data_IF_113010130080
#
_entry.id   IF_113010130080
#
_cell.length_a   1.000
_cell.length_b   1.000
_cell.length_c   1.000
_cell.angle_alpha   90.00
_cell.angle_beta   90.00
_cell.angle_gamma   90.00
#
_symmetry.space_group_name_H-M   'P 1'
#
loop_
_entity.id
_entity.type
_entity.pdbx_description
1 polymer ?
#
# COMPACT_ATOMS: atom_id res chain seq x y z
N UNK A 1 -6.54 7.44 -4.43
CA UNK A 1 -7.42 7.51 -3.14
C UNK A 1 -7.14 8.72 -2.06
N UNK A 2 -8.36 9.03 -2.40
CA UNK A 2 -8.32 10.61 -1.52
C UNK A 2 -9.00 10.49 0.10
N UNK A 3 -7.52 10.57 0.71
CA UNK A 3 -7.78 10.54 2.44
C UNK A 3 -7.82 11.87 3.19
N UNK A 4 -8.45 12.21 3.66
CA UNK A 4 -8.02 13.71 4.67
C UNK A 4 -7.83 12.90 5.97
N UNK A 5 -7.31 13.58 6.78
CA UNK A 5 -7.15 13.70 7.94
C UNK A 5 -7.83 15.04 8.88
N UNK A 6 -8.95 14.24 9.56
CA UNK A 6 -9.59 15.22 10.07
C UNK A 6 -9.01 15.66 11.14
N UNK A 7 -9.32 16.43 12.75
CA UNK A 7 -8.72 17.03 13.40
C UNK A 7 -8.46 16.19 14.57
N UNK A 8 -8.72 15.27 14.28
CA UNK A 8 -8.27 14.05 15.46
C UNK A 8 -8.25 12.69 14.81
N UNK A 9 -7.48 12.82 13.27
CA UNK A 9 -6.98 11.82 13.20
C UNK A 9 -7.97 10.49 12.79
N UNK A 10 -8.98 10.97 12.15
CA UNK A 10 -9.95 9.55 11.84
C UNK A 10 -10.22 9.70 10.20
N UNK A 11 -9.56 8.33 9.60
CA UNK A 11 -9.73 8.30 7.93
C UNK A 11 -11.34 7.92 7.53
N UNK A 12 -11.71 8.58 6.78
CA UNK A 12 -13.08 8.14 6.50
C UNK A 12 -13.43 7.57 4.97
N UNK A 13 -13.61 6.41 4.46
CA UNK A 13 -13.48 5.99 3.27
C UNK A 13 -15.18 5.92 2.92
N UNK A 14 -15.64 6.44 2.17
CA UNK A 14 -17.05 6.37 1.46
C UNK A 14 -16.78 5.46 0.12
N UNK A 15 -17.30 4.66 -0.06
CA UNK A 15 -17.68 3.89 -1.10
C UNK A 15 -19.08 4.96 -2.03
N UNK A 16 -18.02 5.74 -3.32
CA UNK A 16 -18.76 5.70 -4.22
C UNK A 16 -20.11 4.96 -5.03
N UNK A 17 -21.21 4.91 -4.63
CA UNK A 17 -22.01 4.24 -5.49
C UNK A 17 -21.62 4.54 -7.35
N UNK A 18 -21.17 3.14 -7.85
CA UNK A 18 -20.96 3.25 -9.30
C UNK A 18 -20.00 3.94 -10.16
N UNK A 19 -18.58 4.20 -9.46
CA UNK A 19 -17.56 4.50 -10.00
C UNK A 19 -17.38 4.35 -11.59
N UNK A 20 -17.97 3.83 -12.22
CA UNK A 20 -17.23 2.99 -13.36
C UNK A 20 -17.64 4.46 -14.52
N UNK A 21 -19.06 4.97 -14.27
CA UNK A 21 -19.58 5.70 -15.33
C UNK A 21 -19.13 7.03 -15.28
N UNK A 22 -17.91 7.99 -14.32
CA UNK A 22 -17.05 9.35 -14.38
C UNK A 22 -16.30 8.89 -15.03
N UNK A 23 -15.51 10.01 -15.41
CA UNK A 23 -13.57 10.01 -15.92
C UNK A 23 -12.86 10.04 -14.87
N UNK A 24 -11.51 9.49 -14.59
CA UNK A 24 -11.25 9.15 -13.16
C UNK A 24 -10.93 10.57 -12.57
N UNK A 25 -10.79 11.97 -13.44
CA UNK A 25 -10.66 12.60 -12.27
C UNK A 25 -12.16 13.22 -11.95
N UNK A 26 -12.79 13.08 -12.56
CA UNK A 26 -14.43 13.36 -11.37
C UNK A 26 -14.24 12.73 -10.66
N UNK A 27 -13.63 11.04 -10.75
CA UNK A 27 -13.71 10.57 -9.73
C UNK A 27 -13.69 10.95 -8.04
N UNK A 28 -12.28 11.38 -8.20
CA UNK A 28 -11.51 12.43 -7.54
C UNK A 28 -12.19 13.40 -6.94
N UNK A 29 -12.86 14.20 -7.89
CA UNK A 29 -13.28 14.92 -7.21
C UNK A 29 -14.53 15.14 -6.38
N UNK A 30 -15.79 13.82 -6.85
CA UNK A 30 -16.52 12.79 -6.34
C UNK A 30 -16.13 12.43 -4.98
N UNK A 31 -15.00 11.77 -4.46
CA UNK A 31 -14.89 11.31 -3.50
C UNK A 31 -13.57 12.41 -2.41
N UNK A 32 -13.82 13.68 -2.81
CA UNK A 32 -13.15 15.20 -1.82
C UNK A 32 -14.81 15.54 -1.38
N UNK A 33 -15.77 15.72 -2.75
CA UNK A 33 -16.94 16.05 -1.96
C UNK A 33 -17.57 15.32 -0.99
N UNK A 34 -17.66 14.06 -1.26
CA UNK A 34 -17.95 12.69 -0.02
C UNK A 34 -17.37 13.15 1.12
N UNK A 35 -15.99 13.40 1.35
CA UNK A 35 -15.20 13.04 2.66
C UNK A 35 -15.57 14.44 3.14
N UNK A 36 -15.35 15.61 2.46
CA UNK A 36 -15.47 16.89 3.46
C UNK A 36 -16.48 17.58 3.38
N UNK A 37 -17.55 16.60 2.67
CA UNK A 37 -18.81 17.41 2.90
C UNK A 37 -20.06 16.27 2.91
N UNK A 38 -20.09 15.77 3.89
CA UNK A 38 -20.92 14.68 4.22
C UNK A 38 -22.02 14.45 4.24
N UNK A 39 -22.85 15.60 4.00
CA UNK A 39 -24.29 16.24 4.31
C UNK A 39 -24.65 17.23 3.12
N UNK A 40 -23.87 16.95 1.68
CA UNK A 40 -24.00 16.87 0.35
C UNK A 40 -24.41 16.24 -0.33
N UNK A 41 -26.10 16.30 -0.50
CA UNK A 41 -26.15 15.49 -1.59
C UNK A 41 -25.49 15.04 -2.99
N UNK A 42 -25.23 14.09 -3.19
CA UNK A 42 -24.14 13.64 -3.97
C UNK A 42 -25.16 12.90 -4.84
N UNK A 43 -25.88 13.23 -6.33
CA UNK A 43 -26.92 12.78 -7.16
C UNK A 43 -26.01 12.44 -8.47
N UNK A 44 -26.53 11.41 -8.98
CA UNK A 44 -25.67 10.49 -10.48
C UNK A 44 -25.64 11.92 -11.26
N UNK A 45 -26.65 12.56 -11.32
CA UNK A 45 -26.38 14.08 -12.43
C UNK A 45 -25.89 15.59 -11.68
N UNK A 46 -24.77 15.00 -10.97
CA UNK A 46 -23.81 16.25 -10.89
C UNK A 46 -22.79 15.88 -11.41
N UNK A 47 -22.51 17.45 -12.35
CA UNK A 47 -21.20 17.11 -13.52
C UNK A 47 -20.26 17.88 -12.56
N UNK A 48 -19.10 17.90 -13.25
CA UNK A 48 -17.23 17.84 -12.53
C UNK A 48 -17.73 19.75 -12.43
N UNK A 49 -18.34 20.86 -13.35
CA UNK A 49 -18.41 21.72 -12.96
C UNK A 49 -18.93 22.02 -11.32
N UNK A 50 -20.01 21.33 -10.76
CA UNK A 50 -20.49 21.79 -9.61
C UNK A 50 -19.62 21.31 -8.70
N UNK A 51 -19.04 19.84 -8.77
CA UNK A 51 -18.53 19.39 -7.66
C UNK A 51 -16.80 20.56 -7.56
N UNK A 52 -16.23 21.07 -8.95
CA UNK A 52 -15.38 21.94 -8.24
C UNK A 52 -16.13 23.26 -7.57
N UNK A 53 -16.94 23.92 -8.29
CA UNK A 53 -17.71 25.06 -7.57
C UNK A 53 -17.71 25.05 -5.76
N UNK A 54 -18.70 23.52 -5.56
CA UNK A 54 -18.41 23.06 -4.26
C UNK A 54 -17.32 23.44 -3.24
N UNK A 55 -16.10 22.76 -3.85
CA UNK A 55 -15.15 21.99 -3.28
C UNK A 55 -14.19 23.51 -3.39
N UNK A 56 -14.47 24.79 -4.26
CA UNK A 56 -13.64 25.76 -4.28
C UNK A 56 -14.09 26.71 -2.57
N UNK A 57 -15.82 26.85 -2.68
CA UNK A 57 -16.11 27.06 -1.67
C UNK A 57 -15.76 26.91 0.10
N UNK A 58 -15.79 25.39 -0.22
CA UNK A 58 -15.03 24.85 1.10
C UNK A 58 -13.95 24.92 1.19
N UNK A 59 -12.74 24.65 0.45
CA UNK A 59 -11.35 24.97 0.54
C UNK A 59 -11.10 26.51 0.62
N UNK A 60 -11.89 27.05 0.42
CA UNK A 60 -11.54 29.14 0.76
C UNK A 60 -11.95 29.13 2.06
N UNK A 61 -13.14 28.15 2.58
CA UNK A 61 -13.77 28.76 4.05
C UNK A 61 -13.26 28.00 5.03
N UNK A 62 -12.57 26.70 4.87
CA UNK A 62 -11.71 25.85 6.05
C UNK A 62 -10.22 25.49 5.10
N UNK A 63 -9.30 25.30 5.91
CA UNK A 63 -7.83 25.01 5.66
C UNK A 63 -8.33 23.65 5.50
N UNK A 64 -7.52 22.91 4.95
CA UNK A 64 -7.39 21.04 4.87
C UNK A 64 -6.12 20.84 4.54
N UNK A 65 -5.52 19.64 5.02
CA UNK A 65 -4.26 18.81 4.46
C UNK A 65 -5.50 17.60 3.86
N UNK A 66 -4.67 17.50 2.37
CA UNK A 66 -5.61 16.75 1.55
C UNK A 66 -4.17 15.87 1.34
N UNK A 67 -4.45 14.41 1.32
CA UNK A 67 -3.26 13.23 1.24
C UNK A 67 -4.40 12.53 0.37
N UNK A 68 -3.47 12.78 -1.55
CA UNK A 68 -3.87 11.57 -2.78
C UNK A 68 -2.65 10.70 -2.66
N UNK A 69 -3.03 9.64 -2.07
CA UNK A 69 -2.11 8.75 -2.69
C UNK A 69 -2.16 7.50 -4.22
N UNK A 70 -1.08 7.23 -4.51
CA UNK A 70 -1.26 6.57 -5.37
C UNK A 70 -1.35 6.99 -6.75
N UNK A 71 -1.43 8.01 -7.37
CA UNK A 71 -1.92 9.03 -8.36
C UNK A 71 -1.43 7.84 -9.77
N UNK A 72 -0.70 7.54 -9.95
CA UNK A 72 -0.86 6.70 -11.24
C UNK A 72 -1.93 5.77 -11.67
N UNK A 73 -2.75 5.30 -10.65
CA UNK A 73 -3.84 4.80 -10.85
C UNK A 73 -4.63 5.85 -12.05
N UNK A 74 -4.09 7.35 -12.13
CA UNK A 74 -5.42 8.08 -13.00
C UNK A 74 -4.55 8.88 -13.98
N UNK A 75 -5.19 7.79 -15.11
CA UNK A 75 -4.83 8.09 -16.35
C UNK A 75 -5.05 9.64 -16.91
N UNK A 76 -5.84 10.76 -16.01
CA UNK A 76 -5.52 11.99 -16.83
C UNK A 76 -5.31 13.24 -15.68
N UNK A 77 -3.86 12.43 -14.89
CA UNK A 77 -3.43 13.45 -14.32
C UNK A 77 -3.34 15.13 -15.03
N UNK A 78 -2.82 15.16 -16.12
CA UNK A 78 -2.87 16.59 -16.80
C UNK A 78 -3.78 17.15 -16.40
N UNK A 79 -4.90 17.02 -16.47
CA UNK A 79 -6.92 17.82 -15.77
C UNK A 79 -6.57 17.47 -14.66
N UNK A 80 -6.22 16.93 -13.78
CA UNK A 80 -6.74 17.09 -12.43
C UNK A 80 -5.49 17.77 -11.46
N UNK A 81 -4.10 17.61 -11.96
CA UNK A 81 -3.41 18.88 -10.89
C UNK A 81 -3.75 20.39 -11.15
N UNK A 82 -3.99 20.78 -12.09
CA UNK A 82 -4.50 22.19 -12.61
C UNK A 82 -5.77 22.28 -11.20
N UNK A 83 -6.69 21.50 -11.27
CA UNK A 83 -7.74 21.38 -10.34
C UNK A 83 -7.21 21.77 -9.17
N UNK A 84 -6.41 20.66 -8.33
CA UNK A 84 -6.18 20.47 -6.99
C UNK A 84 -4.83 22.27 -6.85
N UNK A 85 -4.24 22.29 -7.46
CA UNK A 85 -3.20 23.47 -7.91
C UNK A 85 -4.33 24.91 -7.06
N UNK A 86 -5.68 25.01 -8.17
CA UNK A 86 -6.63 25.69 -7.90
C UNK A 86 -6.98 25.59 -6.60
N UNK A 87 -7.17 24.75 -5.77
CA UNK A 87 -7.58 24.22 -4.34
C UNK A 87 -6.33 25.02 -3.21
N UNK A 88 -5.28 24.51 -3.88
CA UNK A 88 -4.37 24.66 -2.91
C UNK A 88 -4.02 26.20 -2.02
N UNK A 89 -4.74 26.88 -2.07
CA UNK A 89 -5.06 28.18 -1.41
C UNK A 89 -5.69 28.71 -0.74
N UNK A 90 -6.33 28.57 1.00
CA UNK A 90 -5.28 28.36 1.49
C UNK A 90 -5.07 26.67 1.73
N UNK A 91 -5.50 25.76 1.25
CA UNK A 91 -5.54 24.70 1.55
C UNK A 91 -4.19 23.51 1.19
N UNK A 92 -3.76 22.95 1.60
CA UNK A 92 -2.65 21.95 1.03
C UNK A 92 -2.96 20.73 0.81
N UNK A 93 -1.88 20.07 0.00
CA UNK A 93 -1.80 18.89 -1.47
C UNK A 93 -0.38 18.43 -0.68
N UNK A 94 -0.53 16.63 -0.56
CA UNK A 94 0.01 15.80 -0.83
C UNK A 94 -0.01 15.11 -2.04
N UNK A 95 0.68 14.64 -2.70
CA UNK A 95 0.55 14.14 -3.99
C UNK A 95 1.54 12.41 -3.86
N UNK A 96 1.22 11.44 -3.80
CA UNK A 96 2.04 10.23 -4.32
C UNK A 96 1.77 9.79 -5.96
N UNK A 97 3.00 9.39 -6.37
CA UNK A 97 2.65 8.92 -7.66
C UNK A 97 4.48 8.21 -8.09
N UNK A 98 4.33 7.06 -8.83
CA UNK A 98 5.30 6.45 -9.14
C UNK A 98 5.77 7.22 -10.71
N UNK A 99 5.03 7.77 -11.49
CA UNK A 99 5.09 8.65 -12.44
C UNK A 99 5.46 9.85 -12.39
N UNK A 100 6.16 10.69 -13.08
CA UNK A 100 6.29 11.81 -13.29
C UNK A 100 5.27 12.65 -13.30
N UNK A 101 4.32 14.15 -12.45
CA UNK A 101 3.54 14.77 -12.70
C UNK A 101 3.64 15.78 -13.57
N UNK A 102 2.89 16.00 -14.77
CA UNK A 102 3.30 17.24 -15.82
C UNK A 102 4.41 18.27 -15.27
N UNK A 103 5.31 18.79 -16.36
CA UNK A 103 6.27 19.89 -16.22
C UNK A 103 5.91 21.12 -15.89
N UNK A 104 4.29 21.69 -16.09
CA UNK A 104 4.06 22.51 -15.83
C UNK A 104 3.14 23.00 -14.29
N UNK A 105 3.32 22.28 -13.71
CA UNK A 105 2.65 22.51 -12.21
C UNK A 105 3.90 23.23 -11.37
N UNK A 106 2.58 23.97 -10.16
CA UNK A 106 3.46 24.68 -9.54
C UNK A 106 3.62 23.59 -7.96
N UNK A 107 3.71 22.13 -7.92
CA UNK A 107 4.11 21.96 -6.95
C UNK A 107 5.51 21.27 -6.94
N UNK A 108 5.83 21.03 -5.44
CA UNK A 108 7.27 20.98 -5.19
C UNK A 108 7.43 19.90 -5.45
N UNK A 109 8.34 19.05 -6.12
CA UNK A 109 8.27 18.21 -6.64
C UNK A 109 9.59 17.31 -5.03
N UNK A 110 9.34 16.48 -4.22
CA UNK A 110 10.19 15.46 -3.82
C UNK A 110 10.28 14.08 -4.33
N UNK A 111 11.41 13.70 -4.46
CA UNK A 111 11.94 12.56 -4.99
C UNK A 111 12.44 11.54 -3.89
N UNK A 112 11.43 10.51 -3.54
CA UNK A 112 11.99 9.71 -2.07
C UNK A 112 12.93 8.37 -2.78
N UNK A 113 14.25 8.32 -2.63
CA UNK A 113 14.81 7.82 -2.83
C UNK A 113 14.73 6.26 -2.32
N UNK A 114 15.93 5.33 -2.54
CA UNK A 114 16.04 4.14 -2.17
C UNK A 114 17.09 4.42 -0.75
N UNK A 115 17.03 3.81 0.31
CA UNK A 115 17.74 3.49 1.42
C UNK A 115 18.90 3.32 1.23
N UNK A 116 19.81 4.03 1.58
CA UNK A 116 21.53 4.13 2.10
C UNK A 116 21.81 2.45 2.36
N UNK A 117 22.96 1.92 2.14
CA UNK A 117 23.27 1.12 2.84
C UNK A 117 23.20 0.86 3.95
N UNK A 118 23.76 1.43 4.79
CA UNK A 118 23.49 2.07 6.51
C UNK A 118 22.35 1.63 6.69
N UNK A 119 21.25 2.25 6.49
CA UNK A 119 19.62 2.16 6.29
C UNK A 119 19.17 1.36 6.29
N UNK A 120 19.95 0.35 5.14
CA UNK A 120 19.22 -0.54 4.58
C UNK A 120 19.84 -2.22 5.55
N UNK A 121 20.57 -1.98 6.38
CA UNK A 121 21.41 -2.93 7.21
C UNK A 121 20.65 -2.79 8.45
N UNK A 122 20.15 -1.63 8.73
CA UNK A 122 19.44 -1.22 9.73
C UNK A 122 18.31 -1.96 9.80
N UNK A 123 17.53 -1.53 8.74
CA UNK A 123 15.89 -1.76 8.33
C UNK A 123 15.84 -3.05 8.72
N UNK A 124 17.22 -3.96 8.13
CA UNK A 124 17.13 -5.34 8.28
C UNK A 124 17.30 -5.83 9.46
N UNK A 125 17.91 -5.39 9.96
CA UNK A 125 18.17 -5.42 11.68
C UNK A 125 17.02 -5.37 12.72
N UNK A 126 16.45 -4.36 12.70
CA UNK A 126 15.13 -4.25 13.37
C UNK A 126 14.24 -4.86 13.05
N UNK A 127 13.57 -5.07 11.35
CA UNK A 127 12.64 -6.04 11.02
C UNK A 127 12.79 -7.55 11.64
N UNK A 128 14.20 -8.06 11.56
CA UNK A 128 14.41 -9.34 12.10
C UNK A 128 13.94 -9.69 13.34
N UNK A 129 14.85 -7.98 14.17
CA UNK A 129 14.01 -8.54 15.77
C UNK A 129 12.42 -8.11 16.16
N UNK A 130 12.06 -7.03 15.16
CA UNK A 130 10.08 -7.37 15.52
C UNK A 130 9.90 -8.84 14.85
N UNK A 131 10.48 -9.37 13.98
CA UNK A 131 9.76 -10.77 13.85
C UNK A 131 10.81 -12.28 14.66
N UNK A 132 11.27 -11.72 15.40
CA UNK A 132 11.77 -12.47 16.40
C UNK A 132 13.13 -13.26 16.01
N UNK A 133 13.56 -12.72 14.64
CA UNK A 133 14.51 -13.78 13.93
C UNK A 133 15.95 -13.30 14.66
N UNK A 134 16.17 -13.86 15.93
CA UNK A 134 17.49 -12.76 16.92
C UNK A 134 18.54 -13.11 15.76
N UNK A 135 18.68 -14.60 15.23
CA UNK A 135 19.65 -15.02 14.76
C UNK A 135 20.14 -14.20 13.56
N UNK A 136 19.46 -13.50 12.61
CA UNK A 136 19.07 -12.70 11.52
C UNK A 136 19.89 -11.22 12.16
N UNK A 137 19.19 -10.88 12.94
CA UNK A 137 19.05 -9.50 13.58
C UNK A 137 20.42 -9.36 14.29
N UNK A 138 21.58 -10.09 14.47
CA UNK A 138 22.99 -10.79 14.99
C UNK A 138 23.45 -10.83 13.97
N UNK A 139 23.84 -10.57 12.38
CA UNK A 139 24.41 -10.96 11.41
C UNK A 139 25.27 -9.01 11.29
N UNK A 140 26.72 -9.90 10.88
CA UNK A 140 27.54 -8.74 10.93
C UNK A 140 26.93 -7.86 9.23
N UNK A 141 27.43 -6.50 8.95
CA UNK A 141 27.50 -5.99 7.90
C UNK A 141 27.67 -6.91 6.76
N UNK A 142 28.73 -7.45 6.97
CA UNK A 142 29.66 -8.20 5.38
C UNK A 142 28.55 -9.41 5.44
N UNK A 143 27.51 -9.55 5.90
CA UNK A 143 26.74 -11.02 6.19
C UNK A 143 25.61 -10.25 5.20
N UNK A 144 24.96 -9.13 5.67
CA UNK A 144 24.20 -8.66 5.26
C UNK A 144 24.19 -7.93 4.25
N UNK A 145 25.54 -7.76 3.59
CA UNK A 145 25.50 -6.49 2.57
C UNK A 145 25.03 -7.55 1.16
N UNK A 146 25.06 -8.37 1.21
CA UNK A 146 24.89 -9.60 0.02
C UNK A 146 23.25 -9.10 -0.34
N UNK A 147 22.31 -8.92 0.49
CA UNK A 147 21.36 -8.85 0.54
C UNK A 147 20.52 -7.47 0.16
N UNK A 148 21.60 -6.13 0.47
CA UNK A 148 21.51 -5.01 0.03
C UNK A 148 21.60 -4.77 -1.36
N UNK A 149 23.32 -5.64 -1.80
CA UNK A 149 23.72 -5.30 -3.08
C UNK A 149 22.62 -6.14 -4.25
N UNK A 150 21.71 -7.34 -3.94
CA UNK A 150 20.56 -7.73 -4.78
C UNK A 150 19.06 -7.11 -4.31
N UNK A 151 19.24 -6.05 -3.84
CA UNK A 151 17.48 -5.75 -3.68
C UNK A 151 17.71 -3.90 -3.67
N UNK A 152 18.58 -3.45 -3.67
CA UNK A 152 18.71 -1.91 -4.23
C UNK A 152 18.17 -1.02 -3.05
N UNK A 153 18.58 -1.34 -1.62
CA UNK A 153 17.69 -0.59 -0.51
C UNK A 153 16.40 -0.53 -1.17
N UNK A 154 15.53 -1.16 -1.60
CA UNK A 154 14.28 -1.36 -1.67
C UNK A 154 13.33 -1.53 -0.22
N UNK A 155 12.62 -0.68 0.70
CA UNK A 155 12.23 -1.19 2.28
C UNK A 155 11.25 -2.13 1.78
N UNK A 156 10.79 -2.64 0.92
CA UNK A 156 9.42 -3.69 0.84
C UNK A 156 10.01 -5.06 0.02
N UNK A 157 11.34 -4.65 -0.23
CA UNK A 157 11.86 -6.12 -0.46
C UNK A 157 12.60 -6.15 0.42
N UNK A 158 13.31 -5.40 1.36
CA UNK A 158 14.21 -5.90 2.53
C UNK A 158 13.28 -6.51 3.53
N UNK A 159 12.07 -5.92 3.67
CA UNK A 159 11.09 -6.52 4.70
C UNK A 159 10.81 -8.15 4.18
N UNK A 160 10.35 -8.14 2.84
CA UNK A 160 10.06 -9.56 2.03
C UNK A 160 11.15 -10.61 2.67
N UNK A 161 12.26 -10.24 2.76
CA UNK A 161 14.16 -11.07 2.49
C UNK A 161 13.96 -11.58 3.55
N UNK A 162 13.44 -10.59 4.87
CA UNK A 162 13.53 -11.02 6.77
C UNK A 162 12.32 -11.46 6.81
N UNK A 163 10.88 -11.46 6.03
CA UNK A 163 10.25 -12.84 6.56
C UNK A 163 10.14 -14.14 5.62
N UNK A 164 10.99 -13.90 4.18
CA UNK A 164 12.08 -15.43 4.43
C UNK A 164 12.89 -16.28 5.16
N UNK A 165 13.44 -15.32 6.22
CA UNK A 165 14.24 -15.65 7.44
C UNK A 165 13.56 -16.98 8.35
N UNK A 166 11.99 -16.76 8.28
CA UNK A 166 11.42 -17.55 9.19
C UNK A 166 11.30 -18.87 8.58
N UNK A 167 11.76 -19.20 7.48
CA UNK A 167 11.51 -20.22 6.64
C UNK A 167 12.43 -20.91 5.85
N UNK A 168 13.49 -20.06 5.85
CA UNK A 168 15.00 -20.63 4.66
C UNK A 168 16.27 -19.82 6.03
N UNK A 169 17.46 -20.19 5.90
CA UNK A 169 18.64 -20.00 5.89
C UNK A 169 18.54 -18.63 5.56
N UNK A 170 19.41 -17.69 5.94
CA UNK A 170 20.18 -16.44 4.90
C UNK A 170 20.97 -16.93 4.31
N UNK A 171 22.15 -17.95 3.80
CA UNK A 171 23.23 -18.28 3.13
C UNK A 171 22.41 -18.87 1.98
N UNK A 172 20.80 -19.56 2.43
CA UNK A 172 20.36 -20.07 0.98
C UNK A 172 19.27 -18.82 0.67
N UNK A 173 18.89 -17.70 1.22
CA UNK A 173 18.36 -16.43 0.68
C UNK A 173 19.36 -15.70 0.00
N UNK A 174 20.82 -15.83 0.57
CA UNK A 174 21.43 -15.05 -0.49
C UNK A 174 22.12 -15.68 -1.59
N UNK A 175 21.96 -17.04 -1.48
CA UNK A 175 22.22 -17.78 -2.70
C UNK A 175 20.88 -17.36 -4.05
N UNK A 176 20.02 -17.43 -3.41
CA UNK A 176 18.40 -17.58 -4.37
C UNK A 176 18.76 -16.02 -4.89
N UNK A 177 18.72 -14.94 -4.05
CA UNK A 177 18.54 -13.62 -4.44
C UNK A 177 19.39 -13.36 -5.93
N UNK A 178 20.49 -14.08 -5.60
CA UNK A 178 22.44 -14.27 -6.76
C UNK A 178 21.54 -14.53 -7.90
N UNK A 179 20.74 -15.72 -7.79
CA UNK A 179 20.08 -16.45 -8.60
C UNK A 179 18.79 -15.83 -9.69
N UNK A 180 18.05 -14.48 -9.41
CA UNK A 180 16.96 -13.98 -9.06
C UNK A 180 17.36 -13.50 -10.56
N UNK A 181 16.20 -12.80 -11.64
CA UNK A 181 16.30 -11.76 -12.63
C UNK A 181 16.22 -10.66 -11.93
N UNK A 182 17.55 -9.89 -11.57
CA UNK A 182 17.44 -8.49 -11.04
C UNK A 182 17.46 -7.12 -12.28
N UNK A 183 17.01 -7.56 -13.85
CA UNK A 183 16.60 -6.52 -14.63
C UNK A 183 15.79 -6.04 -14.51
N UNK A 184 14.72 -5.99 -13.48
CA UNK A 184 13.77 -5.32 -13.46
C UNK A 184 13.10 -5.63 -12.07
N UNK A 185 12.68 -4.10 -11.40
CA UNK A 185 12.52 -4.75 -10.20
C UNK A 185 11.35 -5.28 -9.57
N UNK A 186 9.98 -5.06 -10.61
CA UNK A 186 8.89 -5.87 -10.61
C UNK A 186 9.13 -7.66 -10.68
N UNK A 187 10.23 -8.40 -11.32
CA UNK A 187 11.07 -9.14 -11.72
C UNK A 187 11.34 -9.92 -10.18
N UNK A 188 12.33 -8.86 -9.48
CA UNK A 188 12.56 -9.66 -8.13
C UNK A 188 11.56 -9.21 -7.15
N UNK A 189 10.79 -8.60 -7.35
CA UNK A 189 9.86 -8.85 -6.35
C UNK A 189 8.66 -10.02 -6.96
N UNK A 190 8.56 -10.59 -8.17
CA UNK A 190 7.59 -11.48 -8.31
C UNK A 190 8.42 -13.05 -7.88
N UNK A 191 10.15 -12.91 -8.01
CA UNK A 191 10.97 -13.93 -7.52
C UNK A 191 10.36 -13.72 -5.91
N UNK A 192 10.46 -12.85 -5.20
CA UNK A 192 10.39 -13.15 -3.42
C UNK A 192 9.65 -13.80 -3.02
N UNK A 193 8.03 -13.03 -4.21
CA UNK A 193 6.75 -13.55 -3.38
C UNK A 193 6.64 -14.94 -3.89
N UNK A 194 7.68 -15.18 -5.20
CA UNK A 194 7.42 -16.64 -5.00
C UNK A 194 7.99 -17.81 -4.32
N UNK A 195 8.80 -16.94 -3.76
CA UNK A 195 9.94 -17.63 -2.62
C UNK A 195 9.09 -17.94 -1.40
N UNK A 196 8.03 -17.09 -0.97
CA UNK A 196 7.56 -17.07 0.14
C UNK A 196 5.89 -18.07 0.05
N UNK A 197 5.58 -17.65 -0.95
CA UNK A 197 4.45 -18.79 -1.44
C UNK A 197 4.78 -20.17 -1.75
N UNK A 198 5.46 -20.57 -1.73
CA UNK A 198 6.46 -22.05 -2.06
C UNK A 198 6.25 -22.71 -0.66
N UNK A 199 6.30 -21.46 0.90
CA UNK A 199 6.81 -22.04 1.69
C UNK A 199 5.06 -22.43 2.96
N UNK A 200 4.24 -21.73 2.19
CA UNK A 200 2.85 -21.73 2.56
C UNK A 200 2.28 -22.96 1.99
N UNK A 201 1.55 -23.50 3.26
CA UNK A 201 0.39 -24.73 3.03
C UNK A 201 -0.96 -24.35 2.36
N UNK A 202 -1.76 -25.43 1.93
CA UNK A 202 -2.75 -24.75 1.59
C UNK A 202 -3.79 -23.98 1.48
N UNK A 203 -3.47 -24.08 3.30
CA UNK A 203 -4.85 -22.85 4.17
C UNK A 203 -4.32 -22.08 4.31
N UNK A 204 -2.75 -21.52 4.18
CA UNK A 204 -2.16 -20.01 4.33
C UNK A 204 -2.69 -19.51 3.10
N UNK A 205 -2.79 -20.43 1.80
CA UNK A 205 -2.43 -19.58 0.51
C UNK A 205 -3.94 -19.17 0.07
N UNK A 206 -4.71 -20.26 0.65
CA UNK A 206 -6.41 -20.04 0.53
C UNK A 206 -7.04 -18.36 1.64
N UNK A 207 -6.52 -18.07 2.31
CA UNK A 207 -6.30 -17.24 3.59
C UNK A 207 -5.66 -15.77 2.40
N UNK A 208 -4.68 -16.14 2.04
CA UNK A 208 -3.81 -15.25 0.79
C UNK A 208 -4.34 -14.84 0.28
N UNK A 209 -5.00 -15.56 -0.96
CA UNK A 209 -5.93 -15.65 -2.22
C UNK A 209 -7.01 -14.77 -1.76
N UNK A 210 -7.46 -15.00 -0.78
CA UNK A 210 -8.41 -13.62 -0.31
C UNK A 210 -8.14 -12.18 0.31
N UNK A 211 -6.96 -11.84 0.58
CA UNK A 211 -6.64 -10.85 0.75
C UNK A 211 -6.73 -9.73 -0.66
N UNK A 212 -6.40 -9.81 -1.41
CA UNK A 212 -7.05 -8.65 -2.68
C UNK A 212 -8.26 -8.37 -2.84
N UNK A 213 -9.50 -8.76 -2.08
CA UNK A 213 -10.45 -8.97 -2.20
C UNK A 213 -10.63 -7.81 -0.44
N UNK A 214 -9.69 -7.67 0.11
CA UNK A 214 -9.86 -7.01 1.20
C UNK A 214 -9.92 -5.52 1.26
N UNK A 215 -10.69 -4.52 1.94
CA UNK A 215 -10.02 -3.16 1.29
C UNK A 215 -8.44 -2.82 1.34
N UNK A 216 -8.88 -1.67 1.20
CA UNK A 216 -7.17 -1.12 0.97
C UNK A 216 -6.63 -0.49 2.80
N UNK A 217 -7.29 0.03 3.08
CA UNK A 217 -7.01 0.26 4.69
C UNK A 217 -7.01 -1.03 5.82
N UNK A 218 -7.75 -2.51 4.98
CA UNK A 218 -7.62 -3.61 5.79
C UNK A 218 -8.89 -3.69 6.39
N UNK A 219 -9.16 -5.24 6.13
CA UNK A 219 -10.10 -5.91 6.80
C UNK A 219 -10.55 -6.06 8.71
N UNK A 220 -11.11 -5.92 9.31
CA UNK A 220 -11.21 -7.07 10.86
C UNK A 220 -11.28 -8.28 10.48
N UNK A 221 -10.52 -8.77 11.34
CA UNK A 221 -10.67 -10.42 11.33
C UNK A 221 -12.04 -11.31 10.97
N UNK A 222 -12.66 -10.60 11.93
CA UNK A 222 -14.49 -10.91 11.50
C UNK A 222 -14.90 -11.07 10.21
N UNK A 223 -14.66 -10.06 9.19
CA UNK A 223 -14.94 -9.83 7.63
C UNK A 223 -14.12 -11.05 7.08
N UNK A 224 -12.96 -11.13 7.30
CA UNK A 224 -11.98 -12.39 6.53
C UNK A 224 -12.57 -13.67 7.18
N UNK A 225 -13.11 -13.89 8.33
CA UNK A 225 -13.33 -14.94 9.10
C UNK A 225 -14.89 -15.52 8.34
N UNK A 226 -15.68 -14.46 8.57
CA UNK A 226 -17.05 -14.72 7.45
C UNK A 226 -16.77 -14.80 6.14
N UNK A 227 -15.51 -15.00 5.30
CA UNK A 227 -15.58 -15.27 4.05
C UNK A 227 -14.78 -16.46 3.60
N UNK A 228 -14.04 -16.88 5.00
CA UNK A 228 -13.44 -18.25 4.72
C UNK A 228 -14.46 -19.65 5.59
N UNK A 229 -14.10 -20.81 4.92
CA UNK A 229 -14.70 -21.69 5.20
C UNK A 229 -14.52 -22.53 6.66
N UNK A 230 -13.13 -21.94 7.15
CA UNK A 230 -12.22 -22.02 8.42
C UNK A 230 -12.57 -21.76 9.85
N UNK A 231 -12.26 -22.35 10.94
CA UNK A 231 -12.67 -21.61 12.11
C UNK A 231 -11.84 -20.50 12.82
N UNK A 232 -12.51 -19.40 12.85
CA UNK A 232 -11.88 -18.24 13.41
C UNK A 232 -10.41 -18.37 14.09
N UNK A 233 -10.04 -19.52 14.72
CA UNK A 233 -8.19 -19.72 15.19
C UNK A 233 -7.48 -20.26 14.36
N UNK A 234 -8.29 -20.55 13.31
CA UNK A 234 -7.10 -21.16 11.96
C UNK A 234 -6.87 -20.00 11.13
N UNK A 235 -7.86 -19.22 11.16
CA UNK A 235 -7.63 -17.91 9.98
C UNK A 235 -6.60 -17.05 10.91
N UNK A 236 -6.96 -16.82 12.13
CA UNK A 236 -6.00 -16.00 12.86
C UNK A 236 -4.64 -16.55 13.04
N UNK A 237 -4.47 -18.03 13.09
CA UNK A 237 -3.14 -18.33 13.04
C UNK A 237 -2.47 -18.24 11.77
N UNK A 238 -3.02 -18.60 10.84
CA UNK A 238 -2.73 -18.14 9.51
C UNK A 238 -2.37 -16.86 8.83
N UNK A 239 -2.68 -15.72 9.16
CA UNK A 239 -3.01 -14.34 9.21
C UNK A 239 -1.76 -13.70 9.80
N UNK A 240 -1.34 -14.44 11.21
CA UNK A 240 -0.30 -14.37 11.68
C UNK A 240 0.97 -14.75 11.01
N UNK A 241 1.09 -15.67 10.82
CA UNK A 241 2.10 -16.49 9.69
C UNK A 241 2.46 -15.69 8.47
N UNK A 242 1.35 -14.75 7.54
CA UNK A 242 1.56 -13.82 6.92
C UNK A 242 2.31 -12.75 7.17
N UNK A 243 2.11 -11.92 8.67
CA UNK A 243 2.49 -10.93 9.04
C UNK A 243 3.71 -11.22 9.48
N UNK A 244 4.03 -12.43 10.00
CA UNK A 244 5.96 -12.80 10.30
C UNK A 244 6.05 -13.12 8.74
N UNK A 245 5.83 -13.90 7.97
CA UNK A 245 6.71 -13.40 6.34
C UNK A 245 6.59 -11.58 5.86
N UNK A 246 6.34 -10.96 6.40
CA UNK A 246 5.75 -9.22 5.62
C UNK A 246 5.01 -9.34 4.74
N UNK A 247 4.23 -10.59 4.72
CA UNK A 247 3.14 -10.65 3.27
C UNK A 247 1.92 -9.98 3.55
N UNK A 248 1.40 -9.78 4.85
CA UNK A 248 -0.09 -9.48 5.25
C UNK A 248 0.50 -8.25 6.24
N UNK A 249 -0.02 -6.95 6.17
CA UNK A 249 0.26 -6.29 7.60
C UNK A 249 -0.58 -6.14 8.41
N UNK A 250 -0.59 -5.74 9.47
CA UNK A 250 -1.39 -6.08 10.28
C UNK A 250 -1.38 -4.57 11.38
N UNK A 251 -2.72 -3.67 11.41
CA UNK A 251 -2.34 -1.90 11.87
C UNK A 251 -3.47 -1.82 12.85
N UNK A 252 -3.42 -0.87 13.74
CA UNK A 252 -4.55 -0.79 15.06
C UNK A 252 -5.61 0.41 14.36
N UNK A 253 -6.98 0.31 13.94
CA UNK A 253 -7.55 1.34 13.89
C UNK A 253 -8.98 0.91 15.23
N UNK A 254 -8.77 1.93 16.26
CA UNK A 254 -9.84 1.75 17.93
C UNK A 254 -11.00 1.44 17.01
N UNK A 255 -11.54 0.20 17.74
CA UNK A 255 -11.21 -0.53 18.87
C UNK A 255 -10.50 -2.11 18.18
N UNK A 256 -10.18 -1.88 16.75
CA UNK A 256 -10.06 -3.34 15.89
C UNK A 256 -8.65 -3.14 15.51
N UNK A 257 -8.08 -4.93 15.28
CA UNK A 257 -6.88 -4.70 14.57
C UNK A 257 -7.54 -5.16 12.82
N UNK A 258 -6.75 -4.53 11.60
CA UNK A 258 -7.04 -4.46 10.41
C UNK A 258 -5.82 -5.23 9.58
N UNK A 259 -6.40 -5.92 8.51
CA UNK A 259 -5.30 -6.58 8.36
C UNK A 259 -5.43 -6.29 6.38
N UNK A 260 -4.39 -5.69 6.06
CA UNK A 260 -4.32 -5.45 5.03
C UNK A 260 -2.88 -6.10 4.16
N UNK A 261 -2.89 -6.07 2.65
CA UNK A 261 -1.59 -6.27 1.81
C UNK A 261 -0.99 -5.12 1.19
N UNK A 262 -0.39 -4.86 0.54
CA UNK A 262 0.68 -3.93 0.03
C UNK A 262 0.07 -3.95 -1.46
N UNK A 263 0.28 -2.67 -2.66
CA UNK A 263 -0.06 -2.96 -3.40
C UNK A 263 0.65 -4.21 -4.38
N UNK A 264 1.77 -3.65 -4.58
CA UNK A 264 2.79 -4.96 -5.40
C UNK A 264 2.58 -6.42 -4.62
N UNK A 265 1.53 -6.91 -3.21
CA UNK A 265 1.32 -7.96 -3.16
C UNK A 265 -0.27 -8.48 -3.60
N UNK A 266 -1.07 -7.63 -3.63
CA UNK A 266 -2.08 -7.53 -4.61
C UNK A 266 -2.12 -8.03 -6.24
N UNK A 267 -1.14 -7.38 -6.55
CA UNK A 267 -0.52 -7.26 -7.91
C UNK A 267 0.01 -8.88 -8.31
N UNK A 268 1.09 -9.13 -7.85
CA UNK A 268 1.60 -10.42 -7.46
C UNK A 268 0.34 -11.48 -7.57
N UNK A 269 -0.60 -11.31 -6.24
CA UNK A 269 -2.23 -12.50 -6.19
C UNK A 269 -2.56 -12.77 -7.17
N UNK A 270 -3.15 -11.75 -8.07
CA UNK A 270 -3.94 -11.58 -9.39
C UNK A 270 -3.33 -12.03 -10.51
N UNK A 271 -2.18 -11.75 -10.75
CA UNK A 271 -1.45 -11.90 -11.66
C UNK A 271 -0.86 -13.03 -11.80
N UNK A 272 -0.55 -13.11 -11.07
CA UNK A 272 0.85 -14.65 -10.81
C UNK A 272 0.62 -15.74 -10.09
N UNK A 273 -0.15 -15.82 -9.00
CA UNK A 273 -0.99 -17.00 -7.83
C UNK A 273 -2.01 -17.35 -8.43
N UNK A 274 -2.75 -16.31 -8.39
CA UNK A 274 -4.43 -16.78 -8.82
C UNK A 274 -4.59 -17.26 -10.58
N UNK A 275 -4.54 -18.19 -10.72
CA UNK A 275 -4.63 -18.70 -11.86
C UNK A 275 -6.51 -18.93 -12.12
N UNK A 276 -7.14 -17.86 -12.95
CA UNK A 276 -8.32 -18.37 -13.23
C UNK A 276 -8.92 -18.98 -14.43
#
# INVERSE_FOLDING_TARGET
QTQELLPHGTMVQRAVNNPEQHPECERVLWLLVAQLLPDFPLTTDIGSEQLVRVLDARFSAVRHLVVIDNLESVSTLEQLVPLLERFANPSRFILTSRERLPTATAAYRYVVTALSETESLALLRVEAELGGLQEFAQLSDEQLLPIYEAVGGNPLALRLVVGLGHTQSVSAIVAGLKEAPTSKIEELYRYIFWQAWQQLDETTKEIFIYMPLTNIEGDPLSIIVGAQACDRAVVQSELDRLVDLNLVNVHRVEPEYRYSIHSLTRTFLLNDAIQW
#
